data_IF_086485194325
#
_entry.id   IF_086485194325
#
_cell.length_a   1.000
_cell.length_b   1.000
_cell.length_c   1.000
_cell.angle_alpha   90.00
_cell.angle_beta   90.00
_cell.angle_gamma   90.00
#
_symmetry.space_group_name_H-M   'P 1'
#
loop_
_entity.id
_entity.type
_entity.pdbx_description
1 polymer ?
#
# COMPACT_ATOMS: atom_id res chain seq x y z
N UNK A 1 4.16 -24.37 3.04
CA UNK A 1 3.63 -23.26 2.01
C UNK A 1 3.38 -22.13 2.39
N UNK A 2 3.52 -21.10 2.49
CA UNK A 2 3.31 -19.74 3.43
C UNK A 2 1.73 -18.96 2.45
N UNK A 3 1.15 -19.41 3.15
CA UNK A 3 -0.57 -18.94 3.42
C UNK A 3 -0.33 -17.34 4.01
N UNK A 4 0.90 -16.51 3.61
CA UNK A 4 0.91 -15.37 4.87
C UNK A 4 0.83 -14.11 3.82
N UNK A 5 0.38 -14.22 2.52
CA UNK A 5 0.18 -12.82 1.27
C UNK A 5 -0.88 -12.75 1.68
N UNK A 6 -2.00 -13.51 1.78
CA UNK A 6 -3.43 -12.94 1.66
C UNK A 6 -3.66 -12.48 2.92
N UNK A 7 -3.26 -13.09 4.07
CA UNK A 7 -3.91 -12.74 5.23
C UNK A 7 -2.80 -11.38 5.39
N UNK A 8 -2.11 -11.22 5.11
CA UNK A 8 -1.39 -9.90 5.25
C UNK A 8 -2.20 -8.60 4.57
N UNK A 9 -2.70 -9.48 3.25
CA UNK A 9 -3.38 -8.08 2.60
C UNK A 9 -4.50 -7.80 3.11
N UNK A 10 -5.40 -8.42 4.10
CA UNK A 10 -6.53 -8.66 4.90
C UNK A 10 -6.28 -7.49 5.78
N UNK A 11 -4.96 -7.22 6.21
CA UNK A 11 -4.79 -6.40 7.66
C UNK A 11 -4.24 -5.51 7.36
N UNK A 12 -3.66 -4.86 5.73
CA UNK A 12 -3.33 -4.09 5.03
C UNK A 12 -4.40 -3.22 4.28
N UNK A 13 -4.30 -1.90 4.23
CA UNK A 13 -5.15 -1.00 3.67
C UNK A 13 -4.71 -1.41 2.30
N UNK A 14 -6.48 -1.91 1.65
CA UNK A 14 -6.42 -2.41 0.36
C UNK A 14 -7.32 -1.54 -0.76
N UNK A 15 -6.94 -0.85 -1.70
CA UNK A 15 -7.50 0.04 -2.54
C UNK A 15 -7.85 -0.63 -4.58
N UNK A 16 -8.92 -0.24 -4.53
CA UNK A 16 -9.59 -1.27 -5.59
C UNK A 16 -9.16 -0.52 -6.54
N UNK A 17 -8.58 0.46 -6.92
CA UNK A 17 -7.64 1.25 -7.86
C UNK A 17 -6.46 2.06 -7.36
N UNK A 18 -5.32 2.05 -8.61
CA UNK A 18 -4.61 2.51 -8.65
C UNK A 18 -4.22 4.16 -7.82
N UNK A 19 -6.03 5.02 -8.78
CA UNK A 19 -5.84 6.26 -8.34
C UNK A 19 -6.34 6.51 -6.46
N UNK A 20 -6.68 5.60 -6.01
CA UNK A 20 -7.31 5.75 -4.49
C UNK A 20 -6.26 5.22 -3.55
N UNK A 21 -5.12 4.34 -4.14
CA UNK A 21 -3.75 4.02 -3.64
C UNK A 21 -3.12 5.64 -3.71
N UNK A 22 -2.87 5.98 -5.08
CA UNK A 22 -1.68 7.39 -4.99
C UNK A 22 -2.73 8.25 -4.34
N UNK A 23 -3.83 8.59 -3.85
CA UNK A 23 -4.49 9.68 -3.06
C UNK A 23 -3.83 9.18 -1.91
N UNK A 24 -4.17 7.92 -1.28
CA UNK A 24 -4.02 7.58 0.47
C UNK A 24 -2.59 8.15 0.64
N UNK A 25 -1.59 7.61 -0.47
CA UNK A 25 -0.27 7.65 -0.01
C UNK A 25 -0.14 9.60 -0.24
N UNK A 26 -0.37 10.44 -1.15
CA UNK A 26 -0.51 11.85 -1.02
C UNK A 26 -1.06 12.29 0.26
N UNK A 27 -2.17 11.59 0.71
CA UNK A 27 -2.77 12.58 1.85
C UNK A 27 -1.62 11.98 3.17
N UNK A 28 -1.18 10.87 3.09
CA UNK A 28 0.32 10.23 3.78
C UNK A 28 1.39 10.72 4.02
N UNK A 29 1.79 11.56 2.64
CA UNK A 29 2.97 12.27 2.72
C UNK A 29 2.89 13.61 2.63
N UNK A 30 1.39 14.34 2.94
CA UNK A 30 1.22 15.70 3.27
C UNK A 30 0.76 15.41 4.70
N UNK A 31 0.08 14.74 5.33
CA UNK A 31 0.38 14.54 6.55
C UNK A 31 1.80 14.62 7.71
N UNK A 32 2.59 13.61 6.75
CA UNK A 32 4.08 13.49 7.30
C UNK A 32 4.68 13.63 5.86
N UNK A 33 5.24 15.22 6.11
CA UNK A 33 6.87 15.08 4.86
C UNK A 33 7.43 14.28 4.92
N UNK A 34 7.99 13.78 6.12
CA UNK A 34 9.17 12.72 6.00
C UNK A 34 8.95 11.75 6.10
N UNK A 35 7.72 10.96 5.79
CA UNK A 35 7.26 9.90 5.10
C UNK A 35 7.03 9.50 3.42
N UNK A 36 7.69 8.84 3.08
CA UNK A 36 7.41 8.99 1.78
C UNK A 36 6.96 7.30 1.55
N UNK A 37 5.44 7.37 0.42
CA UNK A 37 4.64 6.40 0.33
C UNK A 37 5.06 5.95 -1.04
N UNK A 38 5.25 4.97 -1.26
CA UNK A 38 4.69 4.54 -2.99
C UNK A 38 3.75 3.16 -2.61
N UNK A 39 3.16 3.26 -3.93
CA UNK A 39 1.62 2.39 -4.36
C UNK A 39 1.93 1.14 -5.01
N UNK A 40 2.05 -0.17 -5.05
CA UNK A 40 2.37 -1.06 -5.72
C UNK A 40 0.24 -2.18 -5.57
N UNK A 41 0.73 -3.03 -7.37
CA UNK A 41 -0.67 -3.71 -7.45
C UNK A 41 0.22 -5.22 -6.61
N UNK A 42 -1.09 -5.65 -6.33
CA UNK A 42 -0.35 -7.38 -5.56
C UNK A 42 -0.95 -8.13 -6.24
N UNK A 43 -0.19 -9.09 -7.10
CA UNK A 43 -1.15 -10.19 -7.82
C UNK A 43 -1.70 -11.34 -6.75
N UNK A 44 -1.74 -11.32 -5.29
CA UNK A 44 -2.32 -12.29 -4.65
C UNK A 44 -3.83 -11.85 -4.63
N UNK A 45 -4.10 -10.22 -4.00
CA UNK A 45 -5.19 -9.84 -4.01
C UNK A 45 -5.85 -9.45 -4.86
N UNK A 46 -4.75 -8.99 -6.15
CA UNK A 46 -5.33 -7.96 -7.60
C UNK A 46 -5.69 -6.72 -6.96
N UNK A 47 -5.55 -6.30 -5.53
CA UNK A 47 -5.60 -4.54 -4.87
C UNK A 47 -4.58 -3.76 -4.92
N UNK A 48 -4.56 -2.71 -5.30
CA UNK A 48 -3.43 -2.15 -4.87
C UNK A 48 -3.10 -1.52 -3.43
N UNK A 49 -2.04 -2.01 -3.00
CA UNK A 49 -0.91 -1.20 -1.59
C UNK A 49 -0.51 -0.41 -1.44
N UNK A 50 -0.21 0.19 -0.37
CA UNK A 50 0.75 1.08 -0.12
C UNK A 50 1.81 0.34 0.19
N UNK A 51 3.00 1.31 0.31
CA UNK A 51 4.70 0.61 0.35
C UNK A 51 5.13 2.41 0.86
N UNK A 52 5.93 1.43 2.07
CA UNK A 52 6.86 3.25 2.52
C UNK A 52 7.89 2.83 1.77
N UNK A 53 8.38 3.88 1.02
CA UNK A 53 10.22 4.07 0.68
C UNK A 53 11.01 3.95 1.50
N UNK A 54 11.04 4.09 2.95
CA UNK A 54 12.22 4.13 3.79
C UNK A 54 12.45 3.15 4.38
N UNK A 55 12.16 1.73 4.29
CA UNK A 55 13.22 0.67 4.56
C UNK A 55 14.06 0.68 4.13
N UNK A 56 15.23 1.39 4.82
CA UNK A 56 16.14 1.13 4.64
C UNK A 56 16.82 0.52 5.80
#
# INVERSE_FOLDING_TARGET
MSISGLANCQKKRRFSTEIKARQAAEIQELANPNLSIDIYHCEWCKNWHLTSKNSK
#
